data_IF_767994334159
#
_entry.id   IF_767994334159
#
_cell.length_a   1.000
_cell.length_b   1.000
_cell.length_c   1.000
_cell.angle_alpha   90.00
_cell.angle_beta   90.00
_cell.angle_gamma   90.00
#
_symmetry.space_group_name_H-M   'P 1'
#
loop_
_entity.id
_entity.type
_entity.pdbx_description
1 polymer ?
#
# COMPACT_ATOMS: atom_id res chain seq x y z
N UNK A 1 2.36 -15.91 14.09
CA UNK A 1 1.05 -14.97 14.16
C UNK A 1 1.36 -14.77 12.63
N UNK A 2 -0.68 -14.03 12.86
CA UNK A 2 -0.69 -13.26 11.10
C UNK A 2 -0.94 -12.25 11.41
N UNK A 3 -0.33 -11.26 10.27
CA UNK A 3 -0.87 -10.44 9.81
C UNK A 3 -1.81 -10.19 8.31
N UNK A 4 -2.92 -9.16 8.67
CA UNK A 4 -3.98 -9.03 7.56
C UNK A 4 -3.12 -7.82 6.74
N UNK A 5 -2.86 -7.49 5.57
CA UNK A 5 -2.80 -6.15 4.95
C UNK A 5 -3.45 -6.29 4.07
N UNK A 6 -4.28 -4.80 4.45
CA UNK A 6 -5.45 -4.39 3.55
C UNK A 6 -5.07 -2.82 2.81
N UNK A 7 -5.42 -3.21 1.24
CA UNK A 7 -4.99 -2.45 0.27
C UNK A 7 -6.20 -1.66 -0.28
N UNK A 8 -7.17 -0.93 -0.08
CA UNK A 8 -8.20 -0.19 -0.38
C UNK A 8 -7.76 1.14 -1.63
N UNK A 9 -8.51 0.27 -2.89
CA UNK A 9 -8.16 1.09 -3.93
C UNK A 9 -9.24 1.98 -4.60
N UNK A 10 -10.02 2.24 -5.84
CA UNK A 10 -11.30 3.20 -5.99
C UNK A 10 -12.32 2.58 -6.63
N UNK A 11 -12.03 1.15 -6.57
CA UNK A 11 -13.33 -0.02 -6.96
C UNK A 11 -13.09 -1.22 -6.10
N UNK A 12 -11.73 -1.34 -5.26
CA UNK A 12 -11.36 -3.03 -5.32
C UNK A 12 -10.64 -2.71 -3.70
N UNK A 13 -10.57 -4.12 -2.83
CA UNK A 13 -9.73 -4.06 -1.94
C UNK A 13 -8.97 -5.47 -2.15
N UNK A 14 -8.04 -5.18 -1.96
CA UNK A 14 -7.20 -6.20 -1.53
C UNK A 14 -6.69 -6.56 -0.21
N UNK A 15 -6.73 -7.81 0.35
CA UNK A 15 -6.40 -8.51 1.42
C UNK A 15 -5.16 -9.55 1.06
N UNK A 16 -4.04 -9.37 1.89
CA UNK A 16 -2.58 -10.30 1.51
C UNK A 16 -2.74 -10.85 3.44
N UNK A 17 -2.46 -12.10 3.10
CA UNK A 17 -2.56 -12.61 4.85
C UNK A 17 -1.02 -13.10 4.72
N UNK A 18 -0.13 -12.63 5.58
CA UNK A 18 1.33 -12.47 5.88
C UNK A 18 1.48 -13.57 7.01
N UNK A 19 2.38 -14.80 7.09
CA UNK A 19 2.99 -14.97 7.85
C UNK A 19 3.97 -13.98 8.45
N UNK A 20 3.34 -13.11 9.80
CA UNK A 20 4.25 -12.21 10.71
C UNK A 20 5.87 -12.97 11.39
N UNK A 21 6.29 -14.16 11.46
CA UNK A 21 7.48 -14.62 11.52
C UNK A 21 8.55 -15.09 10.37
N UNK A 22 7.83 -15.51 9.41
CA UNK A 22 8.66 -15.56 8.27
C UNK A 22 8.33 -14.10 7.62
N UNK A 23 7.73 -13.85 7.47
CA UNK A 23 7.16 -12.25 6.29
C UNK A 23 6.66 -12.99 4.72
N UNK A 24 6.51 -14.29 4.88
CA UNK A 24 6.02 -14.95 3.49
C UNK A 24 4.36 -14.87 3.55
N UNK A 25 3.90 -14.31 2.18
CA UNK A 25 2.84 -14.03 1.74
C UNK A 25 2.13 -15.76 1.90
N UNK A 26 1.09 -15.90 2.87
CA UNK A 26 0.34 -17.25 2.62
C UNK A 26 -0.77 -17.38 1.41
N UNK A 27 -1.70 -16.24 1.36
CA UNK A 27 -2.88 -15.94 0.60
C UNK A 27 -3.06 -14.61 0.51
N UNK A 28 -3.23 -14.31 -1.06
CA UNK A 28 -3.83 -13.04 -1.27
C UNK A 28 -5.65 -13.28 -1.91
N UNK A 29 -6.57 -11.98 -1.46
CA UNK A 29 -7.38 -11.76 -1.77
C UNK A 29 -8.00 -10.34 -2.63
N UNK A 30 -8.60 -10.76 -3.76
CA UNK A 30 -8.89 -9.53 -4.40
C UNK A 30 -10.25 -9.37 -4.40
N UNK A 31 -11.01 -8.16 -4.16
CA UNK A 31 -12.52 -8.33 -4.04
C UNK A 31 -12.75 -6.69 -5.03
N UNK A 32 -13.28 -6.99 -6.18
CA UNK A 32 -13.71 -5.87 -7.49
C UNK A 32 -14.78 -5.19 -7.25
N UNK A 33 -15.31 -4.45 -7.71
CA UNK A 33 -16.35 -3.58 -7.68
C UNK A 33 -17.03 -3.67 -6.52
N UNK A 34 -16.39 -3.03 -5.34
CA UNK A 34 -16.99 -2.96 -3.92
C UNK A 34 -17.54 -0.92 -4.18
N UNK A 35 -18.79 -1.53 -3.90
CA UNK A 35 -19.98 -0.59 -3.26
C UNK A 35 -19.66 -0.05 -2.05
N UNK A 36 -19.49 -1.57 -1.22
CA UNK A 36 -19.42 -1.18 0.30
C UNK A 36 -18.59 -1.83 1.73
N UNK A 37 -17.99 -1.08 2.07
CA UNK A 37 -16.31 -1.59 2.67
C UNK A 37 -16.68 -2.67 3.64
N UNK A 38 -17.36 -2.90 4.63
CA UNK A 38 -17.90 -4.08 5.44
C UNK A 38 -17.97 -5.51 4.46
N UNK A 39 -18.94 -5.12 3.67
CA UNK A 39 -19.07 -6.45 2.83
C UNK A 39 -17.99 -6.89 2.36
N UNK A 40 -17.43 -6.17 1.54
CA UNK A 40 -16.51 -6.27 0.53
C UNK A 40 -14.92 -7.24 1.89
N UNK A 41 -14.58 -6.15 3.00
CA UNK A 41 -13.87 -6.67 3.90
C UNK A 41 -14.58 -8.68 4.38
N UNK A 42 -16.04 -8.61 4.42
CA UNK A 42 -15.88 -9.70 4.91
C UNK A 42 -16.19 -10.91 3.81
N UNK A 43 -15.99 -10.51 2.72
CA UNK A 43 -15.80 -11.27 1.40
C UNK A 43 -13.98 -11.39 1.38
N UNK A 44 -13.44 -10.83 1.93
CA UNK A 44 -12.03 -10.63 2.00
C UNK A 44 -11.71 -11.82 3.21
N UNK A 45 -12.30 -11.53 4.64
CA UNK A 45 -12.41 -12.95 5.64
C UNK A 45 -12.78 -14.57 5.24
N UNK A 46 -13.40 -14.37 4.98
CA UNK A 46 -13.92 -15.59 3.95
C UNK A 46 -13.28 -16.31 3.22
N UNK A 47 -12.55 -15.61 1.98
CA UNK A 47 -11.93 -16.07 0.98
C UNK A 47 -10.37 -16.25 0.96
N UNK A 48 -9.88 -15.80 2.80
CA UNK A 48 -8.36 -15.60 3.16
C UNK A 48 -8.04 -17.29 3.99
N UNK A 49 -8.85 -17.72 4.16
CA UNK A 49 -8.95 -19.29 4.30
C UNK A 49 -8.09 -19.45 5.72
N UNK A 50 -8.14 -18.40 6.60
CA UNK A 50 -7.74 -18.46 8.14
C UNK A 50 -8.90 -18.06 9.08
N UNK A 51 -8.52 -18.50 10.00
CA UNK A 51 -9.44 -18.51 11.23
C UNK A 51 -9.09 -16.80 11.70
N UNK A 52 -10.71 -16.21 12.04
CA UNK A 52 -9.83 -14.48 12.19
C UNK A 52 -9.25 -14.12 13.89
N UNK A 53 -9.28 -15.56 14.38
CA UNK A 53 -8.90 -15.41 15.73
C UNK A 53 -7.63 -15.52 15.60
N UNK A 54 -6.79 -15.61 14.11
CA UNK A 54 -5.48 -15.88 14.32
C UNK A 54 -4.72 -14.99 13.72
N UNK A 55 -5.52 -14.03 13.41
CA UNK A 55 -4.65 -12.42 13.18
C UNK A 55 -4.58 -11.75 14.28
N UNK A 56 -3.49 -11.39 14.15
CA UNK A 56 -3.06 -10.57 15.78
C UNK A 56 -2.91 -8.86 15.31
N UNK A 57 -2.78 -8.98 13.89
CA UNK A 57 -2.52 -7.32 13.51
C UNK A 57 -3.14 -7.13 11.88
N UNK A 58 -4.22 -5.97 11.69
CA UNK A 58 -4.54 -5.60 10.80
C UNK A 58 -3.64 -4.43 10.16
N UNK A 59 -2.71 -4.22 9.12
CA UNK A 59 -2.72 -3.60 8.28
C UNK A 59 -3.34 -2.56 6.80
N UNK A 60 -3.49 -1.24 7.46
CA UNK A 60 -3.73 -0.69 6.10
C UNK A 60 -3.27 0.02 6.13
N UNK A 61 -2.62 -0.12 4.05
CA UNK A 61 -2.75 0.92 3.74
C UNK A 61 -3.24 2.17 3.57
N UNK A 62 -2.93 3.44 3.78
CA UNK A 62 -3.38 4.79 3.86
C UNK A 62 -2.68 5.57 3.15
N UNK A 63 -3.33 6.24 2.23
CA UNK A 63 -2.83 7.59 1.49
C UNK A 63 -2.04 8.71 2.31
N UNK A 64 -0.99 9.06 2.12
CA UNK A 64 -0.40 10.17 3.09
C UNK A 64 -1.49 11.38 2.24
N UNK A 65 -2.09 12.46 2.99
CA UNK A 65 -2.50 13.35 3.22
C UNK A 65 -1.90 14.19 3.93
N UNK A 66 -1.53 15.36 3.85
CA UNK A 66 -1.01 17.02 4.18
C UNK A 66 0.30 16.26 5.17
N UNK A 67 0.88 17.29 6.45
CA UNK A 67 2.09 16.99 6.95
C UNK A 67 1.96 15.89 8.20
N UNK A 68 1.50 14.55 7.52
CA UNK A 68 1.17 13.37 8.89
C UNK A 68 2.48 12.70 8.89
N UNK A 69 2.73 12.61 9.87
CA UNK A 69 4.11 11.72 10.43
C UNK A 69 4.31 10.20 9.26
N UNK A 70 5.64 10.15 8.93
CA UNK A 70 5.82 8.95 8.62
C UNK A 70 6.22 8.03 9.37
N UNK A 71 5.52 6.41 9.09
CA UNK A 71 5.43 5.26 9.25
C UNK A 71 4.32 4.26 9.85
N UNK A 72 4.45 3.40 10.83
CA UNK A 72 3.11 2.72 11.29
C UNK A 72 2.70 3.80 12.64
N UNK A 73 1.65 3.89 12.46
CA UNK A 73 0.48 4.57 13.21
C UNK A 73 -0.46 3.72 13.76
N UNK A 74 -0.50 3.81 15.27
CA UNK A 74 -2.14 2.96 15.91
C UNK A 74 -3.06 3.43 15.27
N UNK A 75 -4.11 2.52 15.06
CA UNK A 75 -5.32 3.26 14.64
C UNK A 75 -6.23 3.43 15.51
N UNK A 76 -6.46 4.41 16.62
CA UNK A 76 -6.97 4.50 17.54
C UNK A 76 -8.83 5.32 16.85
N UNK A 77 -9.58 5.67 18.10
CA UNK A 77 -10.70 6.23 17.79
C UNK A 77 -10.18 8.08 17.21
N UNK A 78 -9.10 8.12 18.04
CA UNK A 78 -8.61 10.02 17.66
C UNK A 78 -8.48 9.86 15.91
N UNK A 79 -7.58 8.78 15.71
CA UNK A 79 -7.53 8.28 14.26
C UNK A 79 -8.12 8.34 13.92
N UNK A 80 -9.04 8.14 13.39
CA UNK A 80 -10.76 7.57 12.80
C UNK A 80 -11.48 9.39 12.69
N UNK A 81 -10.90 9.59 13.53
CA UNK A 81 -12.01 11.54 13.73
C UNK A 81 -10.91 12.44 12.88
N UNK A 82 -9.65 12.05 12.59
CA UNK A 82 -8.55 12.82 12.07
C UNK A 82 -8.66 12.47 10.57
N UNK A 83 -8.79 11.28 10.68
CA UNK A 83 -8.99 10.79 8.95
C UNK A 83 -10.47 11.45 8.32
N UNK A 84 -11.38 11.44 9.03
CA UNK A 84 -12.99 11.78 9.01
C UNK A 84 -12.87 13.26 8.55
N UNK A 85 -12.11 13.80 9.48
CA UNK A 85 -11.73 15.41 9.05
C UNK A 85 -11.15 15.77 7.70
N UNK A 86 -10.00 15.16 6.80
CA UNK A 86 -9.68 15.27 6.15
C UNK A 86 -10.68 15.39 4.75
N UNK A 87 -10.54 16.72 4.02
CA UNK A 87 -11.28 17.63 2.80
C UNK A 87 -11.29 16.05 1.76
N UNK A 88 -9.90 15.78 0.94
CA UNK A 88 -9.73 14.87 -0.02
C UNK A 88 -9.95 13.42 0.11
N UNK A 89 -10.27 13.08 0.82
CA UNK A 89 -10.71 11.24 1.02
C UNK A 89 -12.44 11.80 0.88
N UNK A 90 -12.98 13.33 0.60
CA UNK A 90 -13.68 13.26 -0.09
C UNK A 90 -14.44 12.66 -1.27
N UNK A 91 -15.25 11.22 -1.39
CA UNK A 91 -16.06 11.02 -2.15
C UNK A 91 -15.61 10.05 -3.50
N UNK A 92 -14.24 10.39 -3.61
CA UNK A 92 -13.90 9.62 -5.01
C UNK A 92 -13.04 8.47 -4.84
N UNK A 93 -12.59 7.67 -3.18
CA UNK A 93 -11.94 6.86 -3.34
C UNK A 93 -12.90 5.90 -2.71
N UNK A 94 -13.62 5.12 -3.23
CA UNK A 94 -14.75 3.81 -2.80
C UNK A 94 -13.88 2.55 -3.23
N UNK A 95 -14.13 1.96 -2.53
CA UNK A 95 -14.04 1.52 -0.72
C UNK A 95 -13.13 2.45 0.02
N UNK A 96 -13.50 3.44 0.59
CA UNK A 96 -12.80 4.31 1.75
C UNK A 96 -11.97 3.88 2.68
N UNK A 97 -10.98 4.27 2.31
CA UNK A 97 -9.76 3.77 3.45
C UNK A 97 -10.28 3.82 4.86
N UNK A 98 -11.13 4.19 5.18
CA UNK A 98 -11.79 4.74 6.54
C UNK A 98 -13.03 3.79 6.99
N UNK A 99 -13.97 3.41 5.44
CA UNK A 99 -14.85 2.49 5.88
C UNK A 99 -13.97 0.82 5.89
N UNK A 100 -13.01 0.93 5.08
CA UNK A 100 -12.63 -0.65 5.52
C UNK A 100 -11.78 -0.62 6.87
N UNK A 101 -11.25 0.87 7.49
CA UNK A 101 -10.44 0.62 8.72
C UNK A 101 -11.70 -0.14 9.86
N UNK A 102 -12.84 0.81 9.81
CA UNK A 102 -14.08 0.54 10.37
C UNK A 102 -14.50 -0.28 10.74
N UNK A 103 -14.97 -1.17 9.64
CA UNK A 103 -15.09 -2.48 9.17
C UNK A 103 -13.97 -3.66 9.98
N UNK A 104 -12.58 -3.73 9.98
CA UNK A 104 -11.27 -4.24 10.27
C UNK A 104 -12.01 -4.00 12.21
N UNK A 105 -11.67 -2.83 12.76
CA UNK A 105 -11.92 -2.80 14.35
C UNK A 105 -12.82 -3.20 14.51
N UNK A 106 -14.18 -3.15 13.98
CA UNK A 106 -15.73 -3.67 14.09
C UNK A 106 -15.58 -5.36 14.08
N UNK A 107 -14.74 -5.93 12.99
CA UNK A 107 -15.06 -7.43 12.83
C UNK A 107 -13.89 -8.19 13.17
N UNK A 108 -12.93 -7.59 13.65
CA UNK A 108 -11.43 -8.04 14.48
C UNK A 108 -11.05 -7.53 15.55
N UNK A 109 -12.03 -7.25 16.48
CA UNK A 109 -12.00 -7.01 17.73
C UNK A 109 -10.36 -6.85 18.36
N UNK A 110 -10.01 -7.92 18.66
CA UNK A 110 -8.94 -8.52 18.77
C UNK A 110 -7.65 -8.05 18.66
N UNK A 111 -7.85 -7.73 17.24
CA UNK A 111 -6.55 -7.70 16.48
C UNK A 111 -6.07 -6.21 16.38
N UNK A 112 -4.83 -5.86 16.69
CA UNK A 112 -4.26 -4.68 16.96
C UNK A 112 -4.49 -3.66 15.49
N UNK A 113 -4.95 -2.74 14.68
CA UNK A 113 -5.32 -2.04 14.03
C UNK A 113 -4.10 -0.98 13.44
N UNK A 114 -3.48 -1.12 12.43
CA UNK A 114 -2.48 0.28 12.44
C UNK A 114 -2.11 0.61 10.79
N UNK A 115 -1.92 1.45 10.67
CA UNK A 115 -1.93 2.34 9.36
C UNK A 115 -0.48 2.84 8.98
N UNK A 116 -0.22 2.25 7.77
CA UNK A 116 0.87 2.36 6.93
C UNK A 116 1.13 3.25 5.66
N UNK A 117 1.43 4.02 5.55
CA UNK A 117 1.22 5.32 4.82
C UNK A 117 2.41 4.88 3.82
N UNK A 118 2.72 3.60 3.16
CA UNK A 118 3.66 3.23 2.13
C UNK A 118 3.05 2.55 1.34
N UNK A 119 4.27 2.09 0.27
CA UNK A 119 3.81 0.73 -0.80
C UNK A 119 3.58 -0.74 -0.01
N UNK A 120 3.10 -1.71 -0.24
CA UNK A 120 2.63 -2.93 0.15
C UNK A 120 3.74 -3.47 0.34
N UNK A 121 5.11 -3.53 0.42
CA UNK A 121 6.30 -4.55 0.22
C UNK A 121 6.55 -4.14 1.74
N UNK A 122 6.74 -2.64 2.09
CA UNK A 122 7.74 -1.99 3.61
C UNK A 122 6.29 -2.47 4.60
N UNK A 123 5.12 -2.85 4.42
CA UNK A 123 3.59 -3.07 5.39
C UNK A 123 4.08 -4.06 6.10
N UNK A 124 4.23 -5.25 4.97
CA UNK A 124 4.39 -6.91 5.71
C UNK A 124 5.09 -6.87 7.49
N UNK A 125 6.97 -5.85 6.66
CA UNK A 125 8.01 -6.25 7.24
C UNK A 125 7.92 -5.08 8.48
N UNK A 126 6.94 -3.57 8.22
CA UNK A 126 7.07 -2.50 9.06
C UNK A 126 5.69 -3.20 10.06
N UNK A 127 4.70 -4.00 9.84
CA UNK A 127 3.80 -4.72 10.83
C UNK A 127 4.14 -5.68 11.45
N UNK A 128 5.22 -6.64 10.91
CA UNK A 128 5.85 -7.77 12.18
C UNK A 128 7.03 -6.81 12.90
N UNK A 129 7.92 -5.93 12.67
CA UNK A 129 8.66 -4.94 13.53
C UNK A 129 7.74 -4.30 14.23
N UNK A 130 6.75 -3.84 14.34
CA UNK A 130 5.40 -3.42 15.17
C UNK A 130 5.16 -4.75 16.07
N UNK A 131 4.67 -5.79 15.22
CA UNK A 131 4.28 -6.86 16.25
C UNK A 131 5.13 -7.19 16.92
N UNK A 132 6.26 -7.47 17.37
CA UNK A 132 7.34 -7.82 17.98
C UNK A 132 8.64 -6.87 18.55
N UNK A 133 7.91 -5.77 18.52
CA UNK A 133 8.19 -4.42 19.49
C UNK A 133 7.50 -4.59 21.08
N UNK A 134 8.29 -4.35 22.03
CA UNK A 134 7.77 -3.94 23.24
C UNK A 134 7.88 -2.73 22.90
N UNK A 135 6.41 -2.16 23.32
CA UNK A 135 6.07 -0.50 23.68
C UNK A 135 7.07 0.39 24.29
N UNK A 136 8.18 0.21 23.59
CA UNK A 136 9.02 1.55 24.21
C UNK A 136 9.08 2.55 23.52
N UNK A 137 9.09 4.01 24.27
CA UNK A 137 8.95 5.03 24.36
C UNK A 137 9.82 5.85 22.97
N UNK A 138 9.00 5.91 21.96
CA UNK A 138 9.28 7.71 21.46
C UNK A 138 10.73 7.63 21.03
N UNK A 139 11.09 7.10 20.35
CA UNK A 139 12.56 7.67 19.45
C UNK A 139 12.05 7.30 17.80
N UNK A 140 12.41 8.44 17.33
CA UNK A 140 11.90 8.32 15.76
C UNK A 140 13.06 7.63 14.90
N UNK A 141 13.19 6.34 15.03
CA UNK A 141 13.96 5.85 13.84
C UNK A 141 13.51 6.10 12.46
N UNK A 142 13.90 7.01 11.92
CA UNK A 142 13.10 7.29 10.11
C UNK A 142 13.90 6.34 9.47
N UNK A 143 12.88 5.25 8.85
CA UNK A 143 12.66 4.84 7.84
C UNK A 143 13.02 5.63 6.94
N UNK A 144 13.50 4.60 5.90
CA UNK A 144 13.49 5.69 4.56
C UNK A 144 12.57 5.60 3.63
N UNK A 145 12.01 6.66 2.73
CA UNK A 145 10.55 6.02 2.35
C UNK A 145 10.20 6.69 1.52
N UNK A 146 9.94 6.17 0.41
CA UNK A 146 10.11 6.64 -1.48
C UNK A 146 8.51 6.70 -2.01
N UNK A 147 8.31 7.88 -2.16
CA UNK A 147 6.52 8.31 -3.10
C UNK A 147 7.00 7.50 -4.49
N UNK A 148 5.93 5.95 -4.98
CA UNK A 148 6.58 5.75 -6.20
C UNK A 148 5.38 6.73 -6.93
N UNK A 149 6.11 7.76 -7.82
CA UNK A 149 5.34 8.80 -8.65
C UNK A 149 5.15 8.27 -10.19
N UNK A 150 4.43 8.48 -10.91
CA UNK A 150 3.74 7.93 -12.04
C UNK A 150 5.35 7.31 -13.16
N UNK A 151 5.41 6.36 -13.21
CA UNK A 151 6.54 5.67 -14.03
C UNK A 151 6.18 4.04 -14.34
N UNK A 152 7.04 3.74 -15.47
CA UNK A 152 6.73 2.66 -16.47
C UNK A 152 8.56 1.98 -16.12
N UNK A 153 8.12 0.58 -16.00
CA UNK A 153 8.97 -0.82 -16.48
C UNK A 153 8.91 -0.74 -17.58
N UNK A 154 9.82 -0.74 -18.53
CA UNK A 154 10.02 -1.83 -20.00
C UNK A 154 11.12 -2.50 -20.43
N UNK A 155 10.53 -3.38 -21.08
CA UNK A 155 11.77 -4.92 -21.43
C UNK A 155 12.63 -4.18 -22.69
N UNK A 156 13.93 -4.74 -22.41
CA UNK A 156 14.74 -4.90 -23.10
C UNK A 156 14.13 -4.26 -25.05
N UNK A 157 13.55 -4.80 -25.35
CA UNK A 157 12.92 -5.23 -26.79
C UNK A 157 11.53 -3.73 -26.90
N UNK A 158 11.11 -3.30 -25.64
CA UNK A 158 10.61 -2.13 -25.73
C UNK A 158 11.40 -0.63 -25.62
N UNK A 159 12.54 -1.01 -25.28
CA UNK A 159 13.56 0.19 -24.93
C UNK A 159 14.13 0.43 -26.28
N UNK A 160 14.64 -0.80 -26.99
CA UNK A 160 14.69 -0.73 -28.55
C UNK A 160 13.68 -0.34 -29.76
N UNK A 161 12.94 -0.81 -29.59
CA UNK A 161 11.78 -0.22 -30.18
C UNK A 161 11.34 1.69 -30.01
N UNK A 162 11.81 1.84 -28.97
CA UNK A 162 11.28 2.95 -28.47
C UNK A 162 12.33 4.36 -28.85
N UNK A 163 13.65 3.83 -29.04
CA UNK A 163 14.68 4.44 -28.30
C UNK A 163 16.07 3.95 -29.62
N UNK A 164 15.87 3.07 -29.96
CA UNK A 164 16.60 1.96 -30.95
C UNK A 164 17.36 1.03 -30.55
N UNK A 165 18.22 0.11 -31.37
CA UNK A 165 18.67 -1.24 -31.29
C UNK A 165 19.41 -0.98 -30.28
N UNK A 166 20.07 -1.62 -29.08
CA UNK A 166 21.10 -1.26 -28.54
C UNK A 166 21.53 -0.31 -27.66
N UNK A 167 19.71 0.65 -27.72
CA UNK A 167 20.06 1.69 -26.47
C UNK A 167 19.62 1.62 -25.22
N UNK A 168 20.73 2.06 -24.12
CA UNK A 168 20.63 1.79 -22.76
C UNK A 168 20.40 3.23 -22.32
N UNK A 169 19.14 3.07 -21.73
CA UNK A 169 18.45 4.12 -20.71
C UNK A 169 19.88 4.74 -20.15
N UNK A 170 19.24 6.05 -19.92
CA UNK A 170 20.53 7.08 -19.15
C UNK A 170 20.02 7.20 -18.12
N UNK A 171 20.89 7.14 -16.85
CA UNK A 171 20.91 7.64 -15.20
C UNK A 171 20.59 9.04 -15.17
N UNK A 172 18.82 9.00 -14.54
CA UNK A 172 18.89 10.61 -14.08
C UNK A 172 19.55 10.98 -12.67
N UNK A 173 18.79 9.75 -11.78
CA UNK A 173 19.12 9.71 -10.42
C UNK A 173 18.72 8.33 -9.75
N UNK A 174 20.04 7.97 -8.62
CA UNK A 174 19.73 6.98 -8.21
C UNK A 174 17.87 6.98 -6.95
N UNK A 175 17.61 5.74 -6.86
CA UNK A 175 16.82 5.94 -6.34
C UNK A 175 16.76 5.50 -4.67
N UNK A 176 15.98 5.07 -3.67
CA UNK A 176 16.19 4.31 -2.49
C UNK A 176 16.82 3.06 -2.63
N UNK A 177 16.20 2.22 -3.75
CA UNK A 177 16.24 0.77 -3.61
C UNK A 177 17.82 0.87 -4.23
N UNK A 178 18.82 0.18 -3.66
CA UNK A 178 20.18 -0.36 -3.97
C UNK A 178 20.12 -0.16 -5.40
N UNK A 179 21.17 0.39 -6.44
CA UNK A 179 21.10 -0.63 -7.88
C UNK A 179 20.13 -0.06 -8.74
N UNK A 180 19.16 0.52 -8.32
CA UNK A 180 17.98 1.08 -9.29
C UNK A 180 18.36 2.47 -9.08
N UNK A 181 17.44 3.35 -10.84
CA UNK A 181 17.26 4.89 -10.86
C UNK A 181 16.40 5.04 -11.51
N UNK A 182 16.08 6.25 -11.75
CA UNK A 182 15.15 6.85 -12.41
C UNK A 182 15.93 7.40 -13.98
N UNK A 183 15.62 6.87 -14.69
CA UNK A 183 16.11 7.38 -16.32
C UNK A 183 15.73 8.46 -16.61
N UNK A 184 16.72 9.80 -17.97
CA UNK A 184 16.17 10.83 -18.03
C UNK A 184 15.50 10.40 -19.13
N UNK A 185 14.88 9.22 -19.72
CA UNK A 185 13.40 8.91 -20.65
C UNK A 185 12.42 9.49 -19.63
N UNK A 186 11.21 10.12 -20.72
CA UNK A 186 9.78 10.29 -20.06
C UNK A 186 9.05 9.76 -21.16
N UNK A 187 8.36 8.89 -21.29
CA UNK A 187 6.77 8.26 -21.56
C UNK A 187 6.14 8.98 -21.77
N UNK A 188 4.93 9.54 -22.81
CA UNK A 188 3.44 9.63 -22.83
C UNK A 188 2.64 8.31 -22.96
N UNK A 189 2.24 7.77 -22.26
CA UNK A 189 0.76 7.04 -22.07
C UNK A 189 -0.13 7.06 -22.88
N UNK A 190 -0.72 7.42 -24.11
CA UNK A 190 -1.92 6.57 -25.06
C UNK A 190 -3.29 5.76 -24.64
N UNK A 191 -4.05 6.03 -23.93
CA UNK A 191 -5.46 5.02 -24.52
C UNK A 191 -6.34 5.47 -24.95
N UNK A 192 -7.65 4.47 -24.78
CA UNK A 192 -8.79 5.42 -24.96
C UNK A 192 -9.57 6.17 -24.31
N UNK A 193 -8.88 5.80 -22.97
CA UNK A 193 -9.44 7.01 -21.97
C UNK A 193 -8.34 8.59 -22.01
N UNK A 194 -7.75 8.56 -23.09
CA UNK A 194 -6.79 9.64 -22.49
C UNK A 194 -5.29 9.41 -22.43
N UNK A 195 -4.69 10.71 -22.33
CA UNK A 195 -3.10 10.55 -22.20
C UNK A 195 -2.55 10.95 -21.04
N UNK A 196 -1.17 10.36 -20.32
CA UNK A 196 -0.96 10.69 -19.44
C UNK A 196 0.42 11.10 -20.22
N UNK A 197 1.12 12.40 -19.72
CA UNK A 197 2.52 12.59 -19.87
C UNK A 197 3.73 12.32 -18.95
N UNK A 198 4.89 12.96 -19.14
CA UNK A 198 5.76 13.12 -18.40
C UNK A 198 6.11 11.57 -17.57
N UNK A 199 5.51 10.17 -18.03
CA UNK A 199 5.83 9.06 -17.15
C UNK A 199 7.41 8.59 -17.31
N UNK A 200 8.00 8.12 -15.94
CA UNK A 200 9.41 8.22 -15.61
C UNK A 200 9.97 6.94 -16.13
N UNK A 201 10.52 6.60 -16.95
CA UNK A 201 11.00 5.34 -16.81
C UNK A 201 11.88 4.91 -16.40
N UNK A 202 11.75 3.67 -15.06
CA UNK A 202 13.02 3.53 -14.10
C UNK A 202 13.71 1.86 -14.28
N UNK A 203 15.03 1.84 -13.81
CA UNK A 203 15.79 1.18 -14.15
C UNK A 203 16.68 0.64 -13.08
#
# INVERSE_FOLDING_TARGET
MKTLVLQCESARLLGTLVDTDSGRVINEVVVDDVLESEAAFRQILERLGTAVESIAVVAHRVPREGTRPYGTVAIDDAFEEQMAALPSLSREFQPSCLGTIRAARKLLPKASSIAVFNTATLIARAATEFALREPAANEAETVPIAISARHVHLTVETIEALFGRGYELQPYRPLSQPGQYAAQETLTIVGPKGRIENVRVLG
#
